data_IF_574991082616
#
_entry.id   IF_574991082616
#
_cell.length_a   1.000
_cell.length_b   1.000
_cell.length_c   1.000
_cell.angle_alpha   90.00
_cell.angle_beta   90.00
_cell.angle_gamma   90.00
#
_symmetry.space_group_name_H-M   'P 1'
#
loop_
_entity.id
_entity.type
_entity.pdbx_description
1 polymer ?
2 non-polymer ?
3 non-polymer ?
4 non-polymer ?
5 water ?
#
# COMPACT_ATOMS: atom_id res chain seq x y z
N UNK A 1 1.50 -19.72 25.92
CA UNK A 1 2.23 -18.68 25.21
C UNK A 1 2.59 -17.53 26.16
N UNK A 2 3.87 -17.15 26.19
CA UNK A 2 4.28 -16.02 27.02
C UNK A 2 3.88 -14.68 26.39
N UNK A 3 3.77 -14.66 25.07
CA UNK A 3 3.44 -13.42 24.34
C UNK A 3 2.06 -12.91 24.71
N UNK A 4 1.89 -11.60 24.76
CA UNK A 4 0.55 -11.02 24.80
C UNK A 4 0.17 -10.61 23.38
N UNK A 5 -1.00 -11.03 22.93
CA UNK A 5 -1.46 -10.68 21.59
C UNK A 5 -2.89 -10.13 21.69
N UNK A 6 -3.05 -8.87 21.28
CA UNK A 6 -4.32 -8.18 21.38
C UNK A 6 -4.67 -7.62 20.00
N UNK A 7 -5.94 -7.66 19.62
CA UNK A 7 -6.34 -7.07 18.34
C UNK A 7 -7.44 -6.07 18.57
N UNK A 8 -7.19 -4.81 18.21
CA UNK A 8 -8.24 -3.81 18.23
C UNK A 8 -8.91 -3.84 16.87
N UNK A 9 -10.23 -4.00 16.84
CA UNK A 9 -10.89 -4.27 15.56
C UNK A 9 -12.32 -3.78 15.59
N UNK A 10 -12.99 -3.84 14.44
CA UNK A 10 -14.38 -3.47 14.30
C UNK A 10 -15.00 -4.60 13.48
N UNK A 11 -16.02 -5.26 14.02
CA UNK A 11 -16.40 -6.59 13.51
C UNK A 11 -16.64 -6.74 11.99
N UNK A 12 -17.27 -5.75 11.33
CA UNK A 12 -17.52 -5.97 9.90
C UNK A 12 -16.37 -5.45 9.01
N UNK A 13 -15.28 -5.02 9.60
CA UNK A 13 -14.14 -4.50 8.83
C UNK A 13 -13.42 -5.59 8.05
N UNK A 14 -13.40 -5.49 6.71
CA UNK A 14 -12.65 -6.49 5.94
C UNK A 14 -11.15 -6.47 6.32
N UNK A 15 -10.67 -5.28 6.63
CA UNK A 15 -9.25 -5.11 6.97
C UNK A 15 -8.90 -5.84 8.27
N UNK A 16 -9.74 -5.67 9.29
CA UNK A 16 -9.54 -6.41 10.54
C UNK A 16 -9.65 -7.91 10.35
N UNK A 17 -10.61 -8.34 9.52
CA UNK A 17 -10.77 -9.76 9.25
C UNK A 17 -9.49 -10.38 8.73
N UNK A 18 -8.74 -9.64 7.90
CA UNK A 18 -7.44 -10.17 7.44
C UNK A 18 -6.55 -10.60 8.60
N UNK A 19 -6.43 -9.73 9.59
CA UNK A 19 -5.57 -9.99 10.74
C UNK A 19 -6.12 -11.15 11.57
N UNK A 20 -7.45 -11.18 11.73
CA UNK A 20 -8.08 -12.31 12.43
C UNK A 20 -7.72 -13.64 11.77
N UNK A 21 -7.87 -13.70 10.45
CA UNK A 21 -7.54 -14.92 9.72
C UNK A 21 -6.06 -15.27 9.91
N UNK A 22 -5.18 -14.28 9.79
CA UNK A 22 -3.75 -14.55 9.90
C UNK A 22 -3.43 -15.15 11.27
N UNK A 23 -4.01 -14.59 12.32
CA UNK A 23 -3.74 -15.08 13.67
C UNK A 23 -4.27 -16.49 13.80
N UNK A 24 -5.47 -16.71 13.31
CA UNK A 24 -6.09 -18.04 13.40
C UNK A 24 -5.31 -19.10 12.63
N UNK A 25 -4.80 -18.72 11.46
CA UNK A 25 -4.04 -19.64 10.62
C UNK A 25 -2.73 -20.07 11.30
N UNK A 26 -2.22 -19.19 12.16
CA UNK A 26 -1.02 -19.52 12.93
C UNK A 26 -1.36 -20.23 14.24
N UNK A 27 -2.66 -20.36 14.53
CA UNK A 27 -3.11 -20.99 15.75
C UNK A 27 -2.80 -20.16 16.98
N UNK A 28 -2.83 -18.84 16.80
CA UNK A 28 -2.56 -17.93 17.91
C UNK A 28 -3.83 -17.50 18.61
N UNK A 29 -3.93 -17.82 19.89
CA UNK A 29 -5.02 -17.32 20.72
C UNK A 29 -4.75 -15.87 21.06
N UNK A 30 -5.69 -15.00 20.76
CA UNK A 30 -5.47 -13.57 21.01
C UNK A 30 -6.69 -12.96 21.67
N UNK A 31 -6.49 -11.81 22.30
CA UNK A 31 -7.60 -11.05 22.85
C UNK A 31 -8.14 -10.08 21.81
N UNK A 32 -9.41 -10.24 21.47
CA UNK A 32 -10.07 -9.35 20.52
C UNK A 32 -10.78 -8.24 21.29
N UNK A 33 -10.57 -7.00 20.89
CA UNK A 33 -11.24 -5.87 21.51
C UNK A 33 -12.06 -5.08 20.50
N UNK A 34 -13.38 -5.09 20.64
CA UNK A 34 -14.27 -4.36 19.73
C UNK A 34 -14.19 -2.85 19.91
N UNK A 35 -13.97 -2.14 18.82
CA UNK A 35 -13.89 -0.68 18.85
C UNK A 35 -15.11 -0.03 18.24
N UNK A 36 -15.62 0.99 18.91
CA UNK A 36 -16.68 1.83 18.38
C UNK A 36 -16.00 2.99 17.67
N UNK A 37 -16.14 3.06 16.35
CA UNK A 37 -15.38 4.04 15.59
C UNK A 37 -15.92 5.45 15.77
N UNK A 38 -17.11 5.54 16.35
CA UNK A 38 -17.70 6.82 16.72
C UNK A 38 -17.30 7.21 18.14
N UNK A 39 -16.69 6.27 18.86
CA UNK A 39 -16.20 6.52 20.20
C UNK A 39 -14.91 5.74 20.45
N UNK A 40 -13.87 6.12 19.71
CA UNK A 40 -12.60 5.39 19.75
C UNK A 40 -12.00 5.40 21.13
N UNK A 41 -11.44 4.27 21.54
CA UNK A 41 -10.86 4.14 22.87
C UNK A 41 -9.56 4.91 22.98
N UNK A 42 -9.22 5.34 24.19
CA UNK A 42 -7.92 5.97 24.45
C UNK A 42 -6.80 5.06 23.98
N UNK A 43 -6.97 3.75 24.17
CA UNK A 43 -5.96 2.79 23.74
C UNK A 43 -5.76 2.87 22.22
N UNK A 44 -6.86 2.91 21.48
CA UNK A 44 -6.76 2.97 20.03
C UNK A 44 -6.04 4.25 19.60
N UNK A 45 -6.42 5.38 20.19
CA UNK A 45 -5.79 6.65 19.85
C UNK A 45 -4.31 6.67 20.22
N UNK A 46 -3.94 5.95 21.27
CA UNK A 46 -2.55 5.89 21.71
C UNK A 46 -1.72 5.00 20.78
N UNK A 47 -2.30 3.87 20.36
CA UNK A 47 -1.61 2.88 19.54
C UNK A 47 -1.57 3.23 18.05
N UNK A 48 -2.56 3.96 17.55
CA UNK A 48 -2.55 4.38 16.16
C UNK A 48 -2.77 5.89 16.05
N UNK A 49 -1.82 6.67 16.57
CA UNK A 49 -2.01 8.13 16.57
C UNK A 49 -2.03 8.70 15.16
N UNK A 50 -1.35 8.05 14.22
CA UNK A 50 -1.25 8.58 12.85
C UNK A 50 -2.55 8.45 12.06
N UNK A 51 -3.15 7.27 12.07
CA UNK A 51 -4.35 7.00 11.28
C UNK A 51 -5.63 6.90 12.13
N UNK A 52 -5.47 6.54 13.40
CA UNK A 52 -6.60 6.36 14.31
C UNK A 52 -7.60 5.38 13.71
N UNK A 53 -7.06 4.31 13.12
CA UNK A 53 -7.88 3.29 12.47
C UNK A 53 -7.64 1.93 13.06
N UNK A 54 -8.63 1.04 12.93
CA UNK A 54 -8.43 -0.38 13.16
C UNK A 54 -8.19 -1.06 11.81
N UNK A 55 -7.60 -2.26 11.81
CA UNK A 55 -7.17 -3.01 13.00
C UNK A 55 -5.83 -2.50 13.53
N UNK A 56 -5.61 -2.72 14.83
CA UNK A 56 -4.28 -2.55 15.41
C UNK A 56 -3.91 -3.85 16.10
N UNK A 57 -2.81 -4.46 15.69
CA UNK A 57 -2.33 -5.65 16.37
C UNK A 57 -1.35 -5.18 17.45
N UNK A 58 -1.52 -5.62 18.68
CA UNK A 58 -0.61 -5.22 19.74
C UNK A 58 0.06 -6.47 20.25
N UNK A 59 1.37 -6.55 20.06
CA UNK A 59 2.11 -7.74 20.43
C UNK A 59 3.09 -7.35 21.51
N UNK A 60 2.92 -7.91 22.70
CA UNK A 60 3.77 -7.55 23.83
C UNK A 60 3.82 -6.04 24.02
N UNK A 61 2.66 -5.41 23.84
CA UNK A 61 2.49 -3.99 24.12
C UNK A 61 2.88 -3.05 23.00
N UNK A 62 3.36 -3.59 21.88
CA UNK A 62 3.79 -2.77 20.74
C UNK A 62 2.79 -2.90 19.60
N UNK A 63 2.39 -1.77 19.02
CA UNK A 63 1.36 -1.79 17.98
C UNK A 63 1.92 -1.97 16.58
N UNK A 64 1.21 -2.74 15.77
CA UNK A 64 1.44 -2.87 14.35
C UNK A 64 0.15 -2.46 13.67
N UNK A 65 0.21 -1.32 12.95
CA UNK A 65 -0.93 -0.79 12.23
C UNK A 65 -0.82 -1.09 10.73
N UNK A 66 -1.97 -1.03 10.05
CA UNK A 66 -2.12 -1.38 8.63
C UNK A 66 -2.23 -2.90 8.46
N UNK A 67 -3.42 -3.35 8.08
CA UNK A 67 -3.72 -4.78 8.08
C UNK A 67 -2.68 -5.68 7.38
N UNK A 68 -2.29 -5.34 6.16
CA UNK A 68 -1.36 -6.20 5.42
C UNK A 68 0.04 -6.22 6.05
N UNK A 69 0.43 -5.08 6.63
CA UNK A 69 1.70 -5.01 7.36
C UNK A 69 1.65 -5.88 8.60
N UNK A 70 0.50 -5.87 9.28
CA UNK A 70 0.29 -6.75 10.42
C UNK A 70 0.33 -8.22 10.02
N UNK A 71 -0.27 -8.57 8.87
CA UNK A 71 -0.24 -9.95 8.43
C UNK A 71 1.20 -10.38 8.13
N UNK A 72 1.96 -9.52 7.48
CA UNK A 72 3.38 -9.80 7.25
C UNK A 72 4.18 -9.97 8.54
N UNK A 73 3.88 -9.15 9.53
CA UNK A 73 4.53 -9.23 10.83
C UNK A 73 4.22 -10.58 11.48
N UNK A 74 2.95 -10.97 11.45
CA UNK A 74 2.55 -12.28 11.99
C UNK A 74 3.32 -13.40 11.27
N UNK A 75 3.45 -13.29 9.95
CA UNK A 75 4.16 -14.29 9.18
C UNK A 75 5.63 -14.39 9.61
N UNK A 76 6.24 -13.24 9.86
CA UNK A 76 7.68 -13.22 10.19
C UNK A 76 7.98 -13.61 11.62
N UNK A 77 7.06 -13.32 12.53
CA UNK A 77 7.24 -13.67 13.93
C UNK A 77 6.93 -15.15 14.19
N UNK A 78 5.78 -15.61 13.72
CA UNK A 78 5.40 -17.02 13.88
C UNK A 78 5.71 -17.79 12.60
N UNK A 79 6.99 -17.97 12.34
CA UNK A 79 7.45 -18.48 11.05
C UNK A 79 7.77 -19.96 11.08
N UNK A 80 7.23 -20.68 12.05
CA UNK A 80 7.47 -22.12 12.14
C UNK A 80 6.21 -22.94 11.86
N UNK A 81 5.21 -22.30 11.27
CA UNK A 81 4.05 -23.04 10.78
C UNK A 81 3.33 -22.27 9.69
N UNK A 82 2.47 -22.98 8.96
CA UNK A 82 1.63 -22.39 7.93
C UNK A 82 2.18 -21.09 7.38
N UNK A 83 3.21 -21.18 6.53
CA UNK A 83 3.73 -19.98 5.87
C UNK A 83 2.68 -19.35 4.96
N UNK A 84 2.50 -18.04 5.09
CA UNK A 84 1.48 -17.32 4.34
C UNK A 84 2.04 -16.70 3.08
N UNK A 85 3.35 -16.64 2.96
CA UNK A 85 4.00 -16.12 1.76
C UNK A 85 4.93 -17.16 1.16
N UNK A 86 5.14 -17.11 -0.16
CA UNK A 86 6.06 -18.02 -0.85
C UNK A 86 7.47 -17.72 -0.41
N UNK A 87 8.40 -18.64 -0.63
CA UNK A 87 9.80 -18.42 -0.30
C UNK A 87 10.56 -17.77 -1.46
N UNK A 88 10.15 -18.09 -2.69
CA UNK A 88 10.80 -17.52 -3.87
C UNK A 88 10.55 -16.01 -3.98
N UNK A 89 11.62 -15.22 -4.12
CA UNK A 89 11.45 -13.76 -4.17
C UNK A 89 10.52 -13.27 -5.27
N UNK A 90 10.60 -13.86 -6.46
CA UNK A 90 9.71 -13.41 -7.53
C UNK A 90 8.23 -13.72 -7.23
N UNK A 91 7.97 -14.94 -6.76
CA UNK A 91 6.62 -15.29 -6.37
C UNK A 91 6.14 -14.38 -5.23
N UNK A 92 7.03 -14.04 -4.31
CA UNK A 92 6.68 -13.15 -3.22
C UNK A 92 6.29 -11.77 -3.76
N UNK A 93 7.04 -11.30 -4.74
CA UNK A 93 6.72 -10.00 -5.34
C UNK A 93 5.35 -10.04 -6.01
N UNK A 94 5.03 -11.15 -6.67
CA UNK A 94 3.72 -11.27 -7.32
C UNK A 94 2.58 -11.33 -6.29
N UNK A 95 2.79 -12.05 -5.20
CA UNK A 95 1.78 -12.12 -4.15
C UNK A 95 1.55 -10.73 -3.57
N UNK A 96 2.65 -10.00 -3.33
CA UNK A 96 2.52 -8.63 -2.85
C UNK A 96 1.79 -7.76 -3.86
N UNK A 97 2.07 -7.96 -5.15
CA UNK A 97 1.43 -7.15 -6.19
C UNK A 97 -0.09 -7.33 -6.13
N UNK A 98 -0.52 -8.58 -6.04
CA UNK A 98 -1.96 -8.84 -6.06
C UNK A 98 -2.68 -8.45 -4.77
N UNK A 99 -2.00 -8.60 -3.63
CA UNK A 99 -2.55 -8.09 -2.38
C UNK A 99 -2.70 -6.56 -2.46
N UNK A 100 -1.70 -5.91 -3.06
CA UNK A 100 -1.77 -4.46 -3.24
C UNK A 100 -2.94 -4.08 -4.13
N UNK A 101 -3.15 -4.83 -5.20
CA UNK A 101 -4.25 -4.58 -6.12
C UNK A 101 -5.57 -4.66 -5.35
N UNK A 102 -5.71 -5.70 -4.55
CA UNK A 102 -6.91 -5.85 -3.74
C UNK A 102 -7.12 -4.63 -2.82
N UNK A 103 -6.03 -4.21 -2.18
CA UNK A 103 -6.05 -3.08 -1.25
C UNK A 103 -6.46 -1.78 -1.93
N UNK A 104 -6.03 -1.59 -3.16
CA UNK A 104 -6.36 -0.37 -3.90
C UNK A 104 -7.76 -0.36 -4.49
N UNK A 105 -8.31 -1.54 -4.77
CA UNK A 105 -9.57 -1.58 -5.51
C UNK A 105 -10.80 -1.90 -4.69
N UNK A 106 -10.73 -3.02 -3.98
CA UNK A 106 -11.98 -3.68 -3.62
C UNK A 106 -12.81 -2.93 -2.60
N UNK A 107 -12.21 -2.50 -1.50
CA UNK A 107 -12.98 -1.85 -0.46
C UNK A 107 -13.68 -0.60 -0.98
N UNK A 108 -12.95 0.25 -1.69
CA UNK A 108 -13.53 1.51 -2.12
C UNK A 108 -14.64 1.33 -3.16
N UNK A 109 -14.42 0.39 -4.09
CA UNK A 109 -15.47 0.11 -5.07
C UNK A 109 -16.72 -0.45 -4.38
N UNK A 110 -16.50 -1.33 -3.40
CA UNK A 110 -17.61 -1.90 -2.65
C UNK A 110 -18.37 -0.85 -1.84
N UNK A 111 -17.62 0.07 -1.25
CA UNK A 111 -18.20 1.18 -0.50
C UNK A 111 -19.08 2.02 -1.42
N UNK A 112 -18.59 2.28 -2.63
CA UNK A 112 -19.38 3.04 -3.59
C UNK A 112 -20.65 2.28 -3.98
N UNK A 113 -20.55 0.97 -4.17
CA UNK A 113 -21.76 0.18 -4.42
C UNK A 113 -22.76 0.31 -3.27
N UNK A 114 -22.25 0.33 -2.04
CA UNK A 114 -23.13 0.35 -0.87
C UNK A 114 -23.69 1.71 -0.48
N UNK A 115 -23.07 2.79 -0.97
CA UNK A 115 -23.46 4.11 -0.49
C UNK A 115 -23.68 5.18 -1.56
N UNK A 116 -23.24 4.92 -2.78
CA UNK A 116 -23.38 5.88 -3.87
C UNK A 116 -24.72 5.72 -4.60
N UNK A 117 -25.02 6.66 -5.49
CA UNK A 117 -26.20 6.58 -6.34
C UNK A 117 -25.82 6.92 -7.77
N UNK A 118 -26.75 6.69 -8.69
CA UNK A 118 -26.60 7.11 -10.06
C UNK A 118 -25.40 6.59 -10.81
N UNK A 119 -24.78 7.49 -11.58
CA UNK A 119 -23.68 7.14 -12.47
C UNK A 119 -22.45 6.67 -11.70
N UNK A 120 -22.18 7.28 -10.56
CA UNK A 120 -21.05 6.89 -9.73
C UNK A 120 -21.22 5.43 -9.33
N UNK A 121 -22.44 5.08 -8.94
CA UNK A 121 -22.76 3.72 -8.51
C UNK A 121 -22.62 2.75 -9.67
N UNK A 122 -23.19 3.08 -10.83
CA UNK A 122 -23.09 2.18 -11.99
C UNK A 122 -21.65 1.94 -12.40
N UNK A 123 -20.86 3.03 -12.42
CA UNK A 123 -19.44 2.94 -12.73
C UNK A 123 -18.73 2.01 -11.74
N UNK A 124 -19.02 2.19 -10.46
CA UNK A 124 -18.39 1.36 -9.42
C UNK A 124 -18.78 -0.11 -9.55
N UNK A 125 -20.03 -0.39 -9.89
CA UNK A 125 -20.46 -1.77 -10.15
C UNK A 125 -19.63 -2.37 -11.26
N UNK A 126 -19.48 -1.63 -12.36
CA UNK A 126 -18.72 -2.16 -13.49
C UNK A 126 -17.26 -2.42 -13.13
N UNK A 127 -16.60 -1.45 -12.49
CA UNK A 127 -15.19 -1.61 -12.13
C UNK A 127 -15.01 -2.75 -11.13
N UNK A 128 -15.97 -2.90 -10.23
CA UNK A 128 -15.94 -3.96 -9.23
C UNK A 128 -15.93 -5.32 -9.91
N UNK A 129 -16.90 -5.56 -10.80
CA UNK A 129 -16.93 -6.84 -11.49
C UNK A 129 -15.66 -7.07 -12.33
N UNK A 130 -15.19 -6.01 -12.99
CA UNK A 130 -13.94 -6.11 -13.74
C UNK A 130 -12.75 -6.56 -12.86
N UNK A 131 -12.68 -5.99 -11.66
CA UNK A 131 -11.61 -6.34 -10.71
C UNK A 131 -11.72 -7.80 -10.26
N UNK A 132 -12.94 -8.21 -9.90
CA UNK A 132 -13.11 -9.60 -9.53
C UNK A 132 -12.69 -10.52 -10.65
N UNK A 133 -13.01 -10.15 -11.89
CA UNK A 133 -12.66 -11.01 -13.01
C UNK A 133 -11.15 -11.09 -13.20
N UNK A 134 -10.46 -9.97 -13.01
CA UNK A 134 -9.00 -9.98 -13.11
C UNK A 134 -8.39 -10.92 -12.05
N UNK A 135 -8.92 -10.82 -10.83
CA UNK A 135 -8.45 -11.69 -9.75
C UNK A 135 -8.73 -13.16 -10.04
N UNK A 136 -9.90 -13.43 -10.60
CA UNK A 136 -10.28 -14.77 -11.02
C UNK A 136 -9.27 -15.34 -11.98
N UNK A 137 -8.89 -14.51 -12.95
CA UNK A 137 -7.89 -14.89 -13.92
C UNK A 137 -6.57 -15.25 -13.23
N UNK A 138 -6.17 -14.47 -12.22
CA UNK A 138 -4.96 -14.82 -11.48
C UNK A 138 -5.07 -16.14 -10.69
N UNK A 139 -6.25 -16.39 -10.13
CA UNK A 139 -6.46 -17.63 -9.39
C UNK A 139 -6.28 -18.85 -10.29
N UNK A 140 -6.81 -18.75 -11.50
CA UNK A 140 -6.76 -19.85 -12.44
C UNK A 140 -7.48 -21.07 -11.90
N UNK A 141 -6.83 -22.23 -11.99
CA UNK A 141 -7.42 -23.48 -11.53
C UNK A 141 -6.89 -23.92 -10.16
N UNK A 142 -6.17 -23.02 -9.49
CA UNK A 142 -5.62 -23.34 -8.16
C UNK A 142 -6.70 -23.38 -7.09
N UNK A 143 -6.45 -24.13 -6.03
CA UNK A 143 -7.41 -24.24 -4.94
C UNK A 143 -7.54 -22.89 -4.23
N UNK A 144 -6.39 -22.27 -3.95
CA UNK A 144 -6.33 -20.94 -3.34
C UNK A 144 -5.40 -20.05 -4.16
N UNK A 145 -5.45 -18.74 -3.93
CA UNK A 145 -4.47 -17.86 -4.56
C UNK A 145 -3.06 -18.29 -4.17
N UNK A 146 -2.92 -18.82 -2.96
CA UNK A 146 -1.64 -19.26 -2.47
C UNK A 146 -1.25 -20.66 -2.96
N UNK A 147 -2.11 -21.28 -3.76
CA UNK A 147 -1.85 -22.61 -4.27
C UNK A 147 -2.63 -23.67 -3.52
N UNK A 148 -1.93 -24.68 -3.00
CA UNK A 148 -2.57 -25.74 -2.24
C UNK A 148 -2.94 -25.29 -0.84
N UNK A 149 -2.39 -24.14 -0.43
CA UNK A 149 -2.66 -23.62 0.90
C UNK A 149 -3.08 -22.14 0.86
N UNK A 150 -3.79 -21.71 1.91
CA UNK A 150 -4.17 -20.31 2.03
C UNK A 150 -2.90 -19.45 2.02
N UNK A 151 -2.93 -18.35 1.27
CA UNK A 151 -1.79 -17.48 1.22
C UNK A 151 -2.16 -16.02 1.47
N UNK A 152 -1.16 -15.16 1.32
CA UNK A 152 -1.28 -13.73 1.58
C UNK A 152 -2.43 -13.08 0.81
N UNK A 153 -2.57 -13.43 -0.47
CA UNK A 153 -3.65 -12.86 -1.27
C UNK A 153 -5.01 -13.39 -0.81
N UNK A 154 -5.08 -14.67 -0.49
CA UNK A 154 -6.35 -15.20 0.07
C UNK A 154 -6.75 -14.41 1.31
N UNK A 155 -5.80 -14.17 2.21
CA UNK A 155 -6.07 -13.43 3.43
C UNK A 155 -6.48 -11.99 3.14
N UNK A 156 -5.84 -11.37 2.15
CA UNK A 156 -6.15 -10.00 1.81
C UNK A 156 -7.57 -9.86 1.27
N UNK A 157 -8.01 -10.88 0.54
CA UNK A 157 -9.21 -10.76 -0.28
C UNK A 157 -10.47 -11.42 0.27
N UNK A 158 -10.34 -12.58 0.89
CA UNK A 158 -11.55 -13.31 1.28
C UNK A 158 -12.48 -12.55 2.26
N UNK A 159 -11.92 -11.69 3.14
CA UNK A 159 -12.87 -10.94 3.98
C UNK A 159 -13.93 -10.19 3.19
N UNK A 160 -13.62 -9.76 1.97
CA UNK A 160 -14.65 -9.02 1.21
C UNK A 160 -15.83 -9.88 0.82
N UNK A 161 -15.64 -11.20 0.81
CA UNK A 161 -16.76 -12.10 0.55
C UNK A 161 -17.89 -11.92 1.56
N UNK A 162 -17.56 -11.55 2.80
CA UNK A 162 -18.59 -11.36 3.82
C UNK A 162 -19.51 -10.20 3.48
N UNK A 163 -19.07 -9.33 2.58
CA UNK A 163 -19.87 -8.20 2.15
C UNK A 163 -20.69 -8.49 0.89
N UNK A 164 -20.60 -9.72 0.38
CA UNK A 164 -21.18 -10.00 -0.92
C UNK A 164 -22.70 -9.84 -0.97
N UNK A 165 -23.41 -10.22 0.09
CA UNK A 165 -24.85 -9.99 0.05
C UNK A 165 -25.16 -8.50 -0.01
N UNK A 166 -24.38 -7.71 0.71
CA UNK A 166 -24.55 -6.26 0.67
C UNK A 166 -24.29 -5.73 -0.75
N UNK A 167 -23.18 -6.14 -1.36
CA UNK A 167 -22.88 -5.70 -2.72
C UNK A 167 -23.98 -6.10 -3.71
N UNK A 168 -24.44 -7.35 -3.59
CA UNK A 168 -25.40 -7.89 -4.54
C UNK A 168 -26.75 -7.19 -4.40
N UNK A 169 -27.15 -6.95 -3.15
CA UNK A 169 -28.48 -6.38 -2.88
C UNK A 169 -28.50 -4.87 -3.13
N UNK A 170 -27.46 -4.17 -2.68
CA UNK A 170 -27.47 -2.72 -2.84
C UNK A 170 -27.05 -2.32 -4.25
N UNK A 171 -26.30 -3.20 -4.91
CA UNK A 171 -25.81 -2.93 -6.24
C UNK A 171 -26.62 -3.60 -7.32
N UNK A 172 -27.57 -4.45 -6.92
CA UNK A 172 -28.32 -5.26 -7.88
C UNK A 172 -27.35 -6.05 -8.75
N UNK A 173 -26.53 -6.87 -8.10
CA UNK A 173 -25.55 -7.67 -8.80
C UNK A 173 -25.78 -9.13 -8.48
N UNK A 174 -25.39 -10.00 -9.39
CA UNK A 174 -25.28 -11.41 -9.08
C UNK A 174 -23.85 -11.83 -9.33
N UNK A 175 -23.03 -11.73 -8.29
CA UNK A 175 -21.59 -11.96 -8.44
C UNK A 175 -21.30 -13.42 -8.79
N UNK A 176 -22.11 -14.34 -8.26
CA UNK A 176 -21.91 -15.76 -8.59
C UNK A 176 -22.16 -16.04 -10.07
N UNK A 177 -23.15 -15.37 -10.66
CA UNK A 177 -23.36 -15.45 -12.10
C UNK A 177 -22.19 -14.90 -12.92
N UNK A 178 -21.67 -13.74 -12.51
CA UNK A 178 -20.58 -13.11 -13.24
C UNK A 178 -19.27 -13.87 -13.03
N UNK A 179 -19.05 -14.31 -11.81
CA UNK A 179 -17.76 -14.83 -11.37
C UNK A 179 -17.91 -16.10 -10.54
N UNK A 180 -18.34 -17.20 -11.19
CA UNK A 180 -18.59 -18.43 -10.43
C UNK A 180 -17.33 -19.02 -9.81
N UNK A 181 -16.19 -18.91 -10.50
CA UNK A 181 -14.95 -19.46 -9.98
C UNK A 181 -14.52 -18.71 -8.73
N UNK A 182 -14.70 -17.41 -8.76
CA UNK A 182 -14.42 -16.56 -7.60
C UNK A 182 -15.24 -16.99 -6.38
N UNK A 183 -16.54 -17.14 -6.60
CA UNK A 183 -17.43 -17.52 -5.48
C UNK A 183 -17.09 -18.92 -4.96
N UNK A 184 -16.79 -19.85 -5.86
CA UNK A 184 -16.40 -21.20 -5.44
C UNK A 184 -15.13 -21.13 -4.58
N UNK A 185 -14.20 -20.28 -5.00
CA UNK A 185 -12.98 -20.11 -4.22
C UNK A 185 -13.29 -19.60 -2.82
N UNK A 186 -14.12 -18.56 -2.73
CA UNK A 186 -14.43 -17.99 -1.42
C UNK A 186 -15.08 -19.03 -0.52
N UNK A 187 -15.99 -19.83 -1.07
CA UNK A 187 -16.64 -20.87 -0.29
C UNK A 187 -15.65 -21.95 0.19
N UNK A 188 -14.70 -22.31 -0.66
CA UNK A 188 -13.61 -23.20 -0.21
C UNK A 188 -12.90 -22.60 0.98
N UNK A 189 -12.58 -21.31 0.90
CA UNK A 189 -11.91 -20.68 2.03
C UNK A 189 -12.74 -20.76 3.29
N UNK A 190 -14.04 -20.52 3.16
CA UNK A 190 -14.93 -20.51 4.31
C UNK A 190 -15.09 -21.89 4.92
N UNK A 191 -14.66 -22.91 4.20
CA UNK A 191 -14.66 -24.24 4.83
C UNK A 191 -13.48 -24.47 5.81
N UNK A 192 -12.46 -23.61 5.76
CA UNK A 192 -11.34 -23.71 6.68
C UNK A 192 -11.69 -23.08 8.03
N UNK A 193 -11.39 -23.79 9.12
CA UNK A 193 -11.74 -23.30 10.45
C UNK A 193 -11.16 -21.91 10.75
N UNK A 194 -9.93 -21.70 10.34
CA UNK A 194 -9.24 -20.44 10.61
C UNK A 194 -9.98 -19.27 9.96
N UNK A 195 -10.62 -19.52 8.83
CA UNK A 195 -11.35 -18.49 8.10
C UNK A 195 -12.76 -18.36 8.66
N UNK A 196 -13.42 -19.49 8.85
CA UNK A 196 -14.79 -19.50 9.33
C UNK A 196 -14.91 -18.82 10.68
N UNK A 197 -13.95 -19.05 11.56
CA UNK A 197 -14.02 -18.49 12.91
C UNK A 197 -13.74 -16.99 12.91
N UNK A 198 -13.14 -16.51 11.84
CA UNK A 198 -12.70 -15.11 11.78
C UNK A 198 -13.71 -14.18 11.12
N UNK A 199 -14.66 -14.75 10.39
CA UNK A 199 -15.50 -13.97 9.49
C UNK A 199 -16.95 -13.95 9.94
N UNK A 200 -17.60 -12.76 9.92
CA UNK A 200 -19.03 -12.73 10.26
C UNK A 200 -19.87 -13.27 9.11
N UNK A 201 -21.12 -13.65 9.40
CA UNK A 201 -22.02 -14.11 8.37
C UNK A 201 -22.41 -13.00 7.41
N UNK A 202 -22.55 -13.33 6.13
CA UNK A 202 -22.95 -12.35 5.13
C UNK A 202 -24.25 -11.67 5.51
N UNK A 203 -25.19 -12.44 6.06
CA UNK A 203 -26.48 -11.86 6.44
C UNK A 203 -26.30 -10.76 7.50
N UNK A 204 -25.36 -10.96 8.41
CA UNK A 204 -25.16 -10.03 9.51
C UNK A 204 -24.51 -8.73 9.01
N UNK A 205 -23.53 -8.88 8.12
CA UNK A 205 -22.91 -7.72 7.50
C UNK A 205 -23.98 -6.96 6.70
N UNK A 206 -24.82 -7.70 5.97
CA UNK A 206 -25.89 -7.10 5.19
C UNK A 206 -26.84 -6.28 6.06
N UNK A 207 -27.25 -6.85 7.20
CA UNK A 207 -28.17 -6.15 8.10
C UNK A 207 -27.51 -4.89 8.65
N UNK A 208 -26.24 -5.02 9.00
CA UNK A 208 -25.48 -3.88 9.49
C UNK A 208 -25.45 -2.74 8.47
N UNK A 209 -25.09 -3.06 7.23
CA UNK A 209 -24.96 -2.03 6.19
C UNK A 209 -26.34 -1.46 5.82
N UNK A 210 -27.35 -2.31 5.77
CA UNK A 210 -28.71 -1.84 5.52
C UNK A 210 -29.10 -0.75 6.51
N UNK A 211 -28.89 -1.03 7.80
CA UNK A 211 -29.14 -0.03 8.82
C UNK A 211 -28.31 1.23 8.63
N UNK A 212 -27.01 1.07 8.41
CA UNK A 212 -26.14 2.23 8.20
C UNK A 212 -26.66 3.12 7.07
N UNK A 213 -27.05 2.49 5.96
CA UNK A 213 -27.58 3.23 4.83
C UNK A 213 -28.78 4.03 5.28
N UNK A 214 -29.66 3.39 6.05
CA UNK A 214 -30.82 4.12 6.57
C UNK A 214 -30.41 5.34 7.40
N UNK A 215 -29.46 5.16 8.31
CA UNK A 215 -28.99 6.27 9.14
C UNK A 215 -28.40 7.41 8.32
N UNK A 216 -27.77 7.06 7.20
CA UNK A 216 -27.10 8.06 6.40
C UNK A 216 -28.04 8.71 5.38
N UNK A 217 -29.30 8.27 5.38
CA UNK A 217 -30.29 8.78 4.43
C UNK A 217 -30.02 8.32 3.02
N UNK A 218 -29.40 7.15 2.89
CA UNK A 218 -29.14 6.54 1.59
C UNK A 218 -30.20 5.50 1.22
N UNK A 219 -30.59 5.45 -0.04
CA UNK A 219 -31.54 4.45 -0.52
C UNK A 219 -31.63 4.45 -2.04
N UNK B 3 22.38 -12.65 -16.52
CA UNK B 3 21.44 -11.92 -15.69
C UNK B 3 21.15 -10.55 -16.29
N UNK B 4 19.93 -10.37 -16.79
CA UNK B 4 19.56 -9.06 -17.30
C UNK B 4 18.71 -8.28 -16.29
N UNK B 5 19.03 -7.02 -16.10
CA UNK B 5 18.18 -6.14 -15.31
C UNK B 5 17.86 -4.89 -16.12
N UNK B 6 16.58 -4.61 -16.29
CA UNK B 6 16.15 -3.44 -17.04
C UNK B 6 15.17 -2.66 -16.18
N UNK B 7 15.18 -1.34 -16.26
CA UNK B 7 14.20 -0.55 -15.51
C UNK B 7 13.46 0.37 -16.46
N UNK B 8 12.15 0.16 -16.60
CA UNK B 8 11.33 1.08 -17.39
C UNK B 8 10.93 2.22 -16.47
N UNK B 9 11.19 3.45 -16.87
CA UNK B 9 11.04 4.58 -15.95
C UNK B 9 10.71 5.84 -16.74
N UNK B 10 10.49 6.93 -16.00
CA UNK B 10 10.19 8.24 -16.56
C UNK B 10 10.96 9.20 -15.66
N UNK B 11 11.83 10.02 -16.24
CA UNK B 11 12.86 10.70 -15.45
C UNK B 11 12.39 11.46 -14.19
N UNK B 12 11.25 12.18 -14.27
CA UNK B 12 10.87 12.95 -13.07
C UNK B 12 9.99 12.18 -12.08
N UNK B 13 9.75 10.91 -12.35
CA UNK B 13 8.91 10.09 -11.46
C UNK B 13 9.60 9.81 -10.13
N UNK B 14 9.01 10.24 -9.01
CA UNK B 14 9.59 9.92 -7.70
C UNK B 14 9.58 8.40 -7.45
N UNK B 15 8.54 7.75 -7.96
CA UNK B 15 8.40 6.29 -7.81
C UNK B 15 9.54 5.55 -8.51
N UNK B 16 9.87 5.94 -9.74
CA UNK B 16 11.00 5.35 -10.44
C UNK B 16 12.34 5.63 -9.74
N UNK B 17 12.50 6.85 -9.25
CA UNK B 17 13.70 7.23 -8.51
C UNK B 17 13.95 6.27 -7.35
N UNK B 18 12.87 5.85 -6.68
CA UNK B 18 13.06 4.86 -5.60
C UNK B 18 13.84 3.62 -6.08
N UNK B 19 13.43 3.10 -7.22
CA UNK B 19 14.02 1.88 -7.74
C UNK B 19 15.46 2.14 -8.22
N UNK B 20 15.66 3.30 -8.85
CA UNK B 20 17.01 3.72 -9.23
C UNK B 20 17.95 3.68 -8.02
N UNK B 21 17.50 4.26 -6.91
CA UNK B 21 18.31 4.33 -5.71
C UNK B 21 18.58 2.94 -5.17
N UNK B 22 17.55 2.11 -5.06
CA UNK B 22 17.75 0.76 -4.53
C UNK B 22 18.80 -0.01 -5.35
N UNK B 23 18.68 0.07 -6.67
CA UNK B 23 19.62 -0.61 -7.56
C UNK B 23 21.04 -0.10 -7.36
N UNK B 24 21.19 1.22 -7.33
CA UNK B 24 22.52 1.81 -7.15
C UNK B 24 23.13 1.47 -5.79
N UNK B 25 22.30 1.51 -4.75
CA UNK B 25 22.76 1.23 -3.40
C UNK B 25 23.25 -0.21 -3.31
N UNK B 26 22.57 -1.12 -4.01
CA UNK B 26 23.03 -2.53 -4.03
C UNK B 26 24.20 -2.75 -4.98
N UNK B 27 24.51 -1.75 -5.80
CA UNK B 27 25.55 -1.89 -6.81
C UNK B 27 25.17 -2.79 -7.96
N UNK B 28 23.88 -2.81 -8.30
CA UNK B 28 23.37 -3.64 -9.36
C UNK B 28 23.40 -2.87 -10.67
N UNK B 29 24.14 -3.40 -11.65
CA UNK B 29 24.18 -2.75 -12.96
C UNK B 29 22.88 -3.05 -13.68
N UNK B 30 22.34 -2.05 -14.37
CA UNK B 30 21.07 -2.26 -15.07
C UNK B 30 20.95 -1.29 -16.23
N UNK B 31 20.06 -1.61 -17.17
CA UNK B 31 19.75 -0.68 -18.24
C UNK B 31 18.51 0.13 -17.90
N UNK B 32 18.65 1.45 -17.94
CA UNK B 32 17.53 2.35 -17.73
C UNK B 32 16.89 2.63 -19.09
N UNK B 33 15.58 2.47 -19.18
CA UNK B 33 14.87 2.79 -20.41
C UNK B 33 13.81 3.85 -20.15
N UNK B 34 13.96 5.00 -20.80
CA UNK B 34 13.01 6.10 -20.63
C UNK B 34 11.73 5.82 -21.41
N UNK B 35 10.60 5.96 -20.72
CA UNK B 35 9.29 5.76 -21.35
C UNK B 35 8.59 7.09 -21.59
N UNK B 36 7.91 7.18 -22.73
CA UNK B 36 7.02 8.29 -23.01
C UNK B 36 5.63 7.83 -22.57
N UNK B 37 5.10 8.47 -21.54
CA UNK B 37 3.83 8.04 -20.97
C UNK B 37 2.63 8.42 -21.84
N UNK B 38 2.87 9.32 -22.79
CA UNK B 38 1.85 9.66 -23.80
C UNK B 38 1.88 8.64 -24.93
N UNK B 39 2.96 7.90 -25.02
CA UNK B 39 3.15 6.94 -26.09
C UNK B 39 3.81 5.68 -25.57
N UNK B 40 3.09 4.99 -24.69
CA UNK B 40 3.64 3.84 -24.00
C UNK B 40 4.08 2.73 -24.95
N UNK B 41 5.26 2.19 -24.69
CA UNK B 41 5.85 1.15 -25.52
C UNK B 41 5.10 -0.16 -25.40
N UNK B 42 5.20 -1.00 -26.44
CA UNK B 42 4.65 -2.36 -26.36
C UNK B 42 5.25 -3.11 -25.17
N UNK B 43 6.53 -2.86 -24.89
CA UNK B 43 7.19 -3.53 -23.77
C UNK B 43 6.51 -3.17 -22.45
N UNK B 44 6.29 -1.88 -22.23
CA UNK B 44 5.63 -1.42 -21.00
C UNK B 44 4.24 -2.02 -20.88
N UNK B 45 3.48 -2.00 -21.97
CA UNK B 45 2.12 -2.53 -21.96
C UNK B 45 2.08 -4.02 -21.69
N UNK B 46 3.10 -4.74 -22.17
CA UNK B 46 3.20 -6.17 -21.92
C UNK B 46 3.63 -6.49 -20.50
N UNK B 47 4.48 -5.64 -19.93
CA UNK B 47 5.09 -5.92 -18.64
C UNK B 47 4.21 -5.46 -17.47
N UNK B 48 3.40 -4.45 -17.71
CA UNK B 48 2.49 -3.96 -16.68
C UNK B 48 1.08 -3.77 -17.26
N UNK B 49 0.45 -4.86 -17.68
CA UNK B 49 -0.88 -4.76 -18.30
C UNK B 49 -1.94 -4.23 -17.33
N UNK B 50 -1.76 -4.49 -16.04
CA UNK B 50 -2.77 -4.12 -15.05
C UNK B 50 -2.81 -2.62 -14.79
N UNK B 51 -1.64 -2.02 -14.54
CA UNK B 51 -1.59 -0.58 -14.22
C UNK B 51 -1.05 0.26 -15.39
N UNK B 52 -0.25 -0.34 -16.26
CA UNK B 52 0.36 0.41 -17.38
C UNK B 52 1.17 1.62 -16.88
N UNK B 53 1.85 1.44 -15.76
CA UNK B 53 2.63 2.52 -15.15
C UNK B 53 4.09 2.14 -15.04
N UNK B 54 4.95 3.14 -14.94
CA UNK B 54 6.32 2.94 -14.51
C UNK B 54 6.43 3.30 -13.04
N UNK B 55 7.48 2.82 -12.36
CA UNK B 55 8.57 1.99 -12.86
C UNK B 55 8.16 0.52 -13.01
N UNK B 56 8.80 -0.16 -13.95
CA UNK B 56 8.73 -1.61 -14.00
C UNK B 56 10.16 -2.15 -13.96
N UNK B 57 10.45 -2.98 -12.96
CA UNK B 57 11.76 -3.62 -12.91
C UNK B 57 11.68 -4.93 -13.67
N UNK B 58 12.55 -5.17 -14.63
CA UNK B 58 12.50 -6.41 -15.38
C UNK B 58 13.76 -7.20 -15.09
N UNK B 59 13.59 -8.35 -14.44
CA UNK B 59 14.73 -9.16 -14.06
C UNK B 59 14.70 -10.47 -14.83
N UNK B 60 15.70 -10.68 -15.66
CA UNK B 60 15.70 -11.84 -16.55
C UNK B 60 14.36 -12.02 -17.27
N UNK B 61 13.82 -10.92 -17.76
CA UNK B 61 12.62 -10.96 -18.59
C UNK B 61 11.31 -10.99 -17.81
N UNK B 62 11.40 -11.02 -16.49
CA UNK B 62 10.20 -11.09 -15.65
C UNK B 62 9.97 -9.78 -14.92
N UNK B 63 8.76 -9.21 -15.03
CA UNK B 63 8.49 -7.88 -14.47
C UNK B 63 8.10 -7.89 -12.99
N UNK B 64 8.56 -6.87 -12.31
CA UNK B 64 8.12 -6.53 -10.97
C UNK B 64 7.61 -5.09 -10.98
N UNK B 65 6.31 -4.94 -10.80
CA UNK B 65 5.64 -3.64 -10.80
C UNK B 65 5.36 -3.16 -9.38
N UNK B 66 5.12 -1.86 -9.26
CA UNK B 66 4.93 -1.15 -7.99
C UNK B 66 6.26 -0.88 -7.32
N UNK B 67 6.65 0.40 -7.31
CA UNK B 67 7.99 0.79 -6.86
C UNK B 67 8.45 0.12 -5.54
N UNK B 68 7.65 0.19 -4.49
CA UNK B 68 8.10 -0.37 -3.20
C UNK B 68 8.18 -1.88 -3.22
N UNK B 69 7.31 -2.53 -3.99
CA UNK B 69 7.41 -3.98 -4.18
C UNK B 69 8.72 -4.34 -4.93
N UNK B 70 9.08 -3.53 -5.92
CA UNK B 70 10.34 -3.73 -6.62
C UNK B 70 11.54 -3.54 -5.70
N UNK B 71 11.48 -2.55 -4.82
CA UNK B 71 12.59 -2.31 -3.88
C UNK B 71 12.70 -3.51 -2.93
N UNK B 72 11.57 -4.02 -2.47
CA UNK B 72 11.63 -5.21 -1.60
C UNK B 72 12.17 -6.45 -2.32
N UNK B 73 11.79 -6.59 -3.59
CA UNK B 73 12.33 -7.67 -4.43
C UNK B 73 13.85 -7.55 -4.52
N UNK B 74 14.34 -6.36 -4.83
CA UNK B 74 15.78 -6.11 -4.87
C UNK B 74 16.44 -6.49 -3.54
N UNK B 75 15.83 -6.10 -2.43
CA UNK B 75 16.35 -6.43 -1.11
C UNK B 75 16.46 -7.94 -0.89
N UNK B 76 15.46 -8.68 -1.38
CA UNK B 76 15.38 -10.11 -1.15
C UNK B 76 16.26 -10.94 -2.10
N UNK B 77 16.50 -10.42 -3.30
CA UNK B 77 17.30 -11.11 -4.30
C UNK B 77 18.79 -10.80 -4.16
N UNK B 78 19.13 -9.51 -4.02
CA UNK B 78 20.52 -9.13 -3.80
C UNK B 78 20.72 -8.86 -2.31
N UNK B 79 20.82 -9.94 -1.54
CA UNK B 79 20.83 -9.86 -0.08
C UNK B 79 22.23 -10.08 0.49
N UNK B 80 23.23 -9.77 -0.31
CA UNK B 80 24.63 -9.97 0.08
C UNK B 80 25.16 -8.82 0.92
N UNK B 81 24.67 -7.61 0.63
CA UNK B 81 25.17 -6.41 1.27
C UNK B 81 24.13 -5.30 1.28
N UNK B 82 24.43 -4.23 2.02
CA UNK B 82 23.57 -3.06 2.08
C UNK B 82 22.09 -3.40 2.29
N UNK B 83 21.76 -4.01 3.44
CA UNK B 83 20.36 -4.35 3.73
C UNK B 83 19.51 -3.08 3.83
N UNK B 84 18.39 -3.07 3.13
CA UNK B 84 17.51 -1.89 3.09
C UNK B 84 16.39 -1.97 4.13
N UNK B 85 16.15 -3.16 4.65
CA UNK B 85 15.16 -3.33 5.71
C UNK B 85 15.84 -3.95 6.91
N UNK B 86 15.35 -3.64 8.13
CA UNK B 86 15.91 -4.19 9.37
C UNK B 86 15.62 -5.69 9.41
N UNK B 87 16.33 -6.42 10.27
CA UNK B 87 16.06 -7.85 10.37
C UNK B 87 14.97 -8.14 11.39
N UNK B 88 14.86 -7.29 12.42
CA UNK B 88 13.86 -7.51 13.46
C UNK B 88 12.46 -7.30 12.90
N UNK B 89 11.54 -8.26 13.15
CA UNK B 89 10.19 -8.14 12.59
C UNK B 89 9.47 -6.86 13.00
N UNK B 90 9.59 -6.44 14.26
CA UNK B 90 8.86 -5.25 14.67
C UNK B 90 9.42 -4.01 13.97
N UNK B 91 10.74 -3.89 13.93
CA UNK B 91 11.36 -2.77 13.25
C UNK B 91 11.01 -2.77 11.77
N UNK B 92 10.92 -3.96 11.18
CA UNK B 92 10.55 -4.09 9.77
C UNK B 92 9.12 -3.62 9.56
N UNK B 93 8.24 -3.96 10.49
CA UNK B 93 6.85 -3.54 10.41
C UNK B 93 6.77 -2.02 10.48
N UNK B 94 7.60 -1.42 11.33
CA UNK B 94 7.57 0.03 11.43
C UNK B 94 8.10 0.71 10.17
N UNK B 95 9.17 0.16 9.61
CA UNK B 95 9.72 0.70 8.37
C UNK B 95 8.68 0.61 7.26
N UNK B 96 7.98 -0.52 7.19
CA UNK B 96 6.93 -0.65 6.20
C UNK B 96 5.79 0.34 6.45
N UNK B 97 5.47 0.57 7.72
CA UNK B 97 4.41 1.50 8.06
C UNK B 97 4.73 2.91 7.57
N UNK B 98 5.97 3.33 7.77
CA UNK B 98 6.34 4.69 7.37
C UNK B 98 6.51 4.84 5.87
N UNK B 99 7.00 3.80 5.20
CA UNK B 99 7.07 3.83 3.75
C UNK B 99 5.66 3.89 3.18
N UNK B 100 4.74 3.17 3.81
CA UNK B 100 3.33 3.17 3.43
C UNK B 100 2.74 4.57 3.60
N UNK B 101 3.06 5.19 4.73
CA UNK B 101 2.61 6.56 5.01
C UNK B 101 3.08 7.51 3.89
N UNK B 102 4.36 7.42 3.55
CA UNK B 102 4.90 8.25 2.46
C UNK B 102 4.13 8.01 1.17
N UNK B 103 3.92 6.72 0.88
CA UNK B 103 3.26 6.31 -0.35
C UNK B 103 1.85 6.86 -0.44
N UNK B 104 1.15 6.92 0.69
CA UNK B 104 -0.22 7.40 0.72
C UNK B 104 -0.36 8.91 0.70
N UNK B 105 0.63 9.62 1.26
CA UNK B 105 0.49 11.06 1.47
C UNK B 105 1.23 11.95 0.48
N UNK B 106 2.52 11.67 0.29
CA UNK B 106 3.37 12.71 -0.28
C UNK B 106 3.08 13.02 -1.75
N UNK B 107 3.05 12.01 -2.60
CA UNK B 107 2.85 12.30 -4.02
C UNK B 107 1.52 13.00 -4.25
N UNK B 108 0.47 12.50 -3.62
CA UNK B 108 -0.87 13.05 -3.83
C UNK B 108 -1.00 14.48 -3.32
N UNK B 109 -0.54 14.72 -2.10
CA UNK B 109 -0.58 16.07 -1.54
C UNK B 109 0.23 17.05 -2.39
N UNK B 110 1.41 16.59 -2.82
CA UNK B 110 2.25 17.39 -3.71
C UNK B 110 1.60 17.71 -5.05
N UNK B 111 0.93 16.71 -5.62
CA UNK B 111 0.22 16.91 -6.87
C UNK B 111 -0.90 17.93 -6.70
N UNK B 112 -1.63 17.84 -5.60
CA UNK B 112 -2.66 18.83 -5.32
C UNK B 112 -2.06 20.22 -5.15
N UNK B 113 -0.90 20.29 -4.50
CA UNK B 113 -0.20 21.57 -4.39
C UNK B 113 0.12 22.13 -5.76
N UNK B 114 0.48 21.27 -6.70
CA UNK B 114 0.91 21.72 -8.03
C UNK B 114 -0.22 21.94 -9.03
N UNK B 115 -1.41 21.41 -8.74
CA UNK B 115 -2.50 21.44 -9.72
C UNK B 115 -3.81 22.03 -9.23
N UNK B 116 -4.20 21.69 -8.00
CA UNK B 116 -5.46 22.15 -7.45
C UNK B 116 -5.47 23.66 -7.25
N UNK B 117 -6.63 24.18 -6.83
CA UNK B 117 -6.78 25.61 -6.57
C UNK B 117 -7.68 25.83 -5.36
N UNK B 118 -7.64 27.04 -4.83
CA UNK B 118 -8.50 27.42 -3.72
C UNK B 118 -8.35 26.59 -2.46
N UNK B 119 -9.48 26.21 -1.88
CA UNK B 119 -9.51 25.54 -0.59
C UNK B 119 -8.87 24.15 -0.61
N UNK B 120 -9.07 23.42 -1.71
CA UNK B 120 -8.43 22.12 -1.84
C UNK B 120 -6.92 22.30 -1.78
N UNK B 121 -6.43 23.29 -2.51
CA UNK B 121 -5.01 23.61 -2.50
C UNK B 121 -4.52 23.96 -1.10
N UNK B 122 -5.25 24.83 -0.40
CA UNK B 122 -4.88 25.22 0.96
C UNK B 122 -4.79 24.02 1.91
N UNK B 123 -5.81 23.17 1.87
CA UNK B 123 -5.84 21.97 2.71
C UNK B 123 -4.67 21.05 2.39
N UNK B 124 -4.38 20.90 1.09
CA UNK B 124 -3.23 20.10 0.67
C UNK B 124 -1.92 20.66 1.22
N UNK B 125 -1.74 21.98 1.16
CA UNK B 125 -0.54 22.60 1.72
C UNK B 125 -0.39 22.29 3.20
N UNK B 126 -1.48 22.50 3.95
CA UNK B 126 -1.45 22.26 5.39
C UNK B 126 -1.07 20.81 5.70
N UNK B 127 -1.73 19.88 5.02
CA UNK B 127 -1.52 18.47 5.29
C UNK B 127 -0.12 18.04 4.91
N UNK B 128 0.40 18.63 3.84
CA UNK B 128 1.75 18.35 3.37
C UNK B 128 2.77 18.72 4.43
N UNK B 129 2.65 19.94 4.97
CA UNK B 129 3.59 20.34 6.02
C UNK B 129 3.45 19.45 7.26
N UNK B 130 2.20 19.14 7.63
CA UNK B 130 1.95 18.24 8.75
C UNK B 130 2.67 16.90 8.55
N UNK B 131 2.62 16.38 7.32
CA UNK B 131 3.22 15.09 7.01
C UNK B 131 4.73 15.17 7.14
N UNK B 132 5.33 16.22 6.57
CA UNK B 132 6.76 16.36 6.70
C UNK B 132 7.16 16.42 8.17
N UNK B 133 6.37 17.11 8.98
CA UNK B 133 6.67 17.20 10.41
C UNK B 133 6.56 15.87 11.14
N UNK B 134 5.53 15.08 10.80
CA UNK B 134 5.42 13.74 11.37
C UNK B 134 6.66 12.90 11.00
N UNK B 135 7.10 13.04 9.76
CA UNK B 135 8.26 12.29 9.28
C UNK B 135 9.54 12.74 10.01
N UNK B 136 9.68 14.05 10.21
CA UNK B 136 10.78 14.58 11.01
C UNK B 136 10.80 13.98 12.40
N UNK B 137 9.61 13.88 13.00
CA UNK B 137 9.51 13.30 14.33
C UNK B 137 9.99 11.85 14.31
N UNK B 138 9.56 11.09 13.31
CA UNK B 138 10.00 9.70 13.20
C UNK B 138 11.52 9.57 12.99
N UNK B 139 12.11 10.50 12.22
CA UNK B 139 13.56 10.49 12.00
C UNK B 139 14.32 10.63 13.33
N UNK B 140 13.85 11.52 14.20
CA UNK B 140 14.52 11.78 15.45
C UNK B 140 15.93 12.31 15.20
N UNK B 141 16.88 11.86 16.01
CA UNK B 141 18.27 12.26 15.82
C UNK B 141 19.08 11.16 15.12
N UNK B 142 18.42 10.45 14.21
CA UNK B 142 19.12 9.47 13.38
C UNK B 142 19.65 10.16 12.12
N UNK B 143 20.74 9.64 11.59
CA UNK B 143 21.31 10.18 10.36
C UNK B 143 20.37 9.96 9.19
N UNK B 144 19.84 8.75 9.06
CA UNK B 144 18.82 8.44 8.05
C UNK B 144 17.67 7.76 8.74
N UNK B 145 16.55 7.62 8.04
CA UNK B 145 15.46 6.83 8.58
C UNK B 145 15.93 5.41 8.83
N UNK B 146 16.86 4.95 7.99
CA UNK B 146 17.41 3.61 8.14
C UNK B 146 18.42 3.48 9.28
N UNK B 147 18.71 4.59 9.97
CA UNK B 147 19.72 4.58 11.01
C UNK B 147 21.02 5.17 10.50
N UNK B 148 22.10 4.38 10.54
CA UNK B 148 23.39 4.87 10.07
C UNK B 148 23.58 4.70 8.56
N UNK B 149 22.67 3.96 7.95
CA UNK B 149 22.71 3.71 6.51
C UNK B 149 21.36 4.01 5.90
N UNK B 150 21.33 4.25 4.59
CA UNK B 150 20.05 4.45 3.89
C UNK B 150 19.19 3.21 4.07
N UNK B 151 17.91 3.42 4.34
CA UNK B 151 16.98 2.30 4.47
C UNK B 151 15.75 2.48 3.61
N UNK B 152 14.83 1.53 3.71
CA UNK B 152 13.58 1.50 2.95
C UNK B 152 12.82 2.84 2.94
N UNK B 153 12.69 3.48 4.11
CA UNK B 153 11.97 4.74 4.19
C UNK B 153 12.71 5.87 3.49
N UNK B 154 14.04 5.89 3.61
CA UNK B 154 14.82 6.92 2.92
C UNK B 154 14.60 6.81 1.42
N UNK B 155 14.65 5.58 0.92
CA UNK B 155 14.46 5.30 -0.50
C UNK B 155 13.05 5.69 -0.93
N UNK B 156 12.07 5.40 -0.08
CA UNK B 156 10.70 5.72 -0.40
C UNK B 156 10.47 7.23 -0.51
N UNK B 157 11.18 7.97 0.35
CA UNK B 157 10.83 9.37 0.60
C UNK B 157 11.72 10.39 -0.14
N UNK B 158 13.02 10.15 -0.15
CA UNK B 158 13.93 11.20 -0.65
C UNK B 158 13.66 11.65 -2.10
N UNK B 159 13.15 10.76 -2.97
CA UNK B 159 12.85 11.25 -4.32
C UNK B 159 11.93 12.47 -4.35
N UNK B 160 11.04 12.61 -3.37
CA UNK B 160 10.13 13.74 -3.37
C UNK B 160 10.83 15.09 -3.13
N UNK B 161 12.05 15.02 -2.61
CA UNK B 161 12.83 16.23 -2.43
C UNK B 161 13.09 16.93 -3.75
N UNK B 162 13.17 16.15 -4.83
CA UNK B 162 13.44 16.73 -6.15
C UNK B 162 12.28 17.60 -6.64
N UNK B 163 11.11 17.43 -6.02
CA UNK B 163 9.92 18.19 -6.37
C UNK B 163 9.72 19.42 -5.50
N UNK B 164 10.68 19.66 -4.60
CA UNK B 164 10.50 20.68 -3.57
C UNK B 164 10.41 22.10 -4.13
N UNK B 165 11.17 22.40 -5.18
CA UNK B 165 11.06 23.73 -5.76
C UNK B 165 9.66 23.94 -6.35
N UNK B 166 9.12 22.89 -6.99
CA UNK B 166 7.76 22.96 -7.51
C UNK B 166 6.75 23.19 -6.39
N UNK B 167 6.82 22.37 -5.33
CA UNK B 167 5.93 22.54 -4.19
C UNK B 167 6.01 23.96 -3.60
N UNK B 168 7.23 24.47 -3.46
CA UNK B 168 7.41 25.77 -2.83
C UNK B 168 6.93 26.91 -3.70
N UNK B 169 7.16 26.79 -5.00
CA UNK B 169 6.81 27.85 -5.93
C UNK B 169 5.31 27.89 -6.14
N UNK B 170 4.74 26.77 -6.53
CA UNK B 170 3.31 26.73 -6.83
C UNK B 170 2.43 26.74 -5.58
N UNK B 171 3.00 26.32 -4.46
CA UNK B 171 2.26 26.28 -3.21
C UNK B 171 2.55 27.46 -2.31
N UNK B 172 3.47 28.31 -2.75
CA UNK B 172 3.94 29.44 -1.94
C UNK B 172 4.28 28.98 -0.53
N UNK B 173 5.13 27.97 -0.45
CA UNK B 173 5.59 27.46 0.83
C UNK B 173 7.07 27.76 0.97
N UNK B 174 7.54 27.86 2.21
CA UNK B 174 8.96 27.87 2.47
C UNK B 174 9.27 26.68 3.36
N UNK B 175 9.47 25.53 2.74
CA UNK B 175 9.69 24.29 3.45
C UNK B 175 10.99 24.35 4.26
N UNK B 176 11.96 25.10 3.74
CA UNK B 176 13.28 25.19 4.38
C UNK B 176 13.18 25.74 5.80
N UNK B 177 12.33 26.75 6.00
CA UNK B 177 12.25 27.39 7.30
C UNK B 177 11.28 26.65 8.23
N UNK B 178 10.34 25.93 7.63
CA UNK B 178 9.33 25.21 8.41
C UNK B 178 9.87 23.86 8.88
N UNK B 179 10.64 23.22 8.00
CA UNK B 179 11.14 21.87 8.26
C UNK B 179 12.64 21.72 7.99
N UNK B 180 13.48 22.45 8.74
CA UNK B 180 14.92 22.39 8.47
C UNK B 180 15.52 21.00 8.75
N UNK B 181 14.99 20.28 9.73
CA UNK B 181 15.45 18.92 10.00
C UNK B 181 15.27 18.04 8.77
N UNK B 182 14.11 18.16 8.14
CA UNK B 182 13.79 17.37 6.95
C UNK B 182 14.74 17.69 5.81
N UNK B 183 14.93 18.97 5.55
CA UNK B 183 15.80 19.41 4.46
C UNK B 183 17.24 18.96 4.71
N UNK B 184 17.72 19.08 5.94
CA UNK B 184 19.07 18.61 6.27
C UNK B 184 19.20 17.12 6.01
N UNK B 185 18.17 16.36 6.39
CA UNK B 185 18.18 14.92 6.10
C UNK B 185 18.28 14.63 4.60
N UNK B 186 17.45 15.32 3.82
CA UNK B 186 17.45 15.12 2.37
C UNK B 186 18.84 15.43 1.80
N UNK B 187 19.45 16.51 2.27
CA UNK B 187 20.77 16.85 1.76
C UNK B 187 21.83 15.81 2.14
N UNK B 188 21.67 15.22 3.33
CA UNK B 188 22.55 14.11 3.73
C UNK B 188 22.41 12.95 2.77
N UNK B 189 21.17 12.61 2.41
CA UNK B 189 20.97 11.56 1.42
C UNK B 189 21.63 11.92 0.09
N UNK B 190 21.51 13.18 -0.31
CA UNK B 190 22.07 13.63 -1.58
C UNK B 190 23.60 13.59 -1.58
N UNK B 191 24.19 13.48 -0.40
CA UNK B 191 25.64 13.23 -0.33
C UNK B 191 26.06 11.80 -0.74
N UNK B 192 25.10 10.88 -0.79
CA UNK B 192 25.36 9.51 -1.22
C UNK B 192 25.32 9.39 -2.74
N UNK B 193 26.31 8.73 -3.32
CA UNK B 193 26.36 8.55 -4.77
C UNK B 193 25.09 7.89 -5.32
N UNK B 194 24.62 6.85 -4.62
CA UNK B 194 23.46 6.09 -5.07
C UNK B 194 22.24 6.99 -5.21
N UNK B 195 22.19 8.03 -4.39
CA UNK B 195 21.07 8.96 -4.43
C UNK B 195 21.35 10.03 -5.47
N UNK B 196 22.50 10.68 -5.35
CA UNK B 196 22.87 11.76 -6.25
C UNK B 196 22.69 11.39 -7.72
N UNK B 197 23.19 10.21 -8.10
CA UNK B 197 23.13 9.82 -9.50
C UNK B 197 21.75 9.36 -9.97
N UNK B 198 20.83 9.20 -9.02
CA UNK B 198 19.49 8.68 -9.32
C UNK B 198 18.44 9.78 -9.44
N UNK B 199 18.75 10.95 -8.89
CA UNK B 199 17.79 12.04 -8.79
C UNK B 199 18.13 13.20 -9.70
N UNK B 200 17.13 13.70 -10.44
CA UNK B 200 17.31 14.91 -11.24
C UNK B 200 17.35 16.14 -10.32
N UNK B 201 17.86 17.26 -10.79
CA UNK B 201 17.92 18.48 -9.98
C UNK B 201 16.53 19.09 -9.83
N UNK B 202 16.33 19.84 -8.74
CA UNK B 202 15.05 20.46 -8.47
C UNK B 202 14.65 21.43 -9.56
N UNK B 203 15.64 22.06 -10.19
CA UNK B 203 15.35 23.01 -11.26
C UNK B 203 14.72 22.32 -12.48
N UNK B 204 15.28 21.18 -12.88
CA UNK B 204 14.75 20.44 -14.03
C UNK B 204 13.31 20.01 -13.77
N UNK B 205 13.05 19.51 -12.57
CA UNK B 205 11.70 19.08 -12.21
C UNK B 205 10.74 20.26 -12.13
N UNK B 206 11.19 21.36 -11.53
CA UNK B 206 10.39 22.58 -11.48
C UNK B 206 9.99 23.02 -12.89
N UNK B 207 10.95 23.02 -13.81
CA UNK B 207 10.69 23.43 -15.18
C UNK B 207 9.69 22.49 -15.86
N UNK B 208 9.90 21.19 -15.66
CA UNK B 208 8.97 20.20 -16.19
C UNK B 208 7.53 20.42 -15.70
N UNK B 209 7.38 20.63 -14.39
CA UNK B 209 6.06 20.84 -13.80
C UNK B 209 5.45 22.16 -14.27
N UNK B 210 6.28 23.17 -14.45
CA UNK B 210 5.82 24.45 -14.96
C UNK B 210 5.21 24.24 -16.34
N UNK B 211 5.95 23.56 -17.21
CA UNK B 211 5.45 23.24 -18.53
C UNK B 211 4.17 22.42 -18.45
N UNK B 212 4.13 21.48 -17.51
CA UNK B 212 2.95 20.62 -17.36
C UNK B 212 1.72 21.46 -17.02
N UNK B 213 1.88 22.38 -16.08
CA UNK B 213 0.81 23.30 -15.69
C UNK B 213 0.35 24.12 -16.89
N UNK B 214 1.31 24.72 -17.58
CA UNK B 214 0.99 25.53 -18.77
C UNK B 214 0.29 24.73 -19.86
N UNK B 215 0.51 23.42 -19.87
CA UNK B 215 -0.09 22.55 -20.88
C UNK B 215 -1.41 21.99 -20.40
N UNK B 216 -1.68 22.16 -19.10
CA UNK B 216 -2.96 21.74 -18.52
C UNK B 216 -3.91 22.92 -18.36
N UNK B 217 -3.45 24.10 -18.75
CA UNK B 217 -4.27 25.30 -18.64
C UNK B 217 -4.43 25.77 -17.21
N UNK B 218 -3.44 25.48 -16.37
CA UNK B 218 -3.46 25.93 -14.99
C UNK B 218 -2.88 27.33 -14.89
N UNK B 219 -1.56 27.42 -14.92
CA UNK B 219 -0.87 28.71 -14.88
C UNK B 219 0.65 28.52 -14.96
X LIG C 1 -12.97 -12.49 17.49
X LIG C 1 -13.60 -12.97 19.15
X LIG C 1 -14.19 -13.25 15.53
X LIG C 1 -15.15 -13.05 14.57
X LIG C 1 -15.90 -11.86 14.57
X LIG C 1 -16.92 -11.67 13.55
X LIG C 1 -17.45 -12.71 12.95
X LIG C 1 -17.29 -10.47 13.22
X LIG C 1 -15.69 -10.91 15.50
X LIG C 1 -13.97 -12.28 16.47
X LIG C 1 -14.72 -11.12 16.47
X LIG D 1 -18.40 5.27 6.77
X LIG D 1 -18.50 6.92 6.19
X LIG D 1 -20.23 4.17 5.48
X LIG D 1 -20.68 3.16 4.64
X LIG D 1 -19.79 2.18 4.21
X LIG D 1 -20.19 1.13 3.35
X LIG D 1 -21.45 0.85 3.21
X LIG D 1 -19.31 0.45 2.70
X LIG D 1 -18.47 2.21 4.60
X LIG D 1 -18.90 4.20 5.87
X LIG D 1 -18.03 3.23 5.44
X LIG E 1 -5.33 0.69 5.22
X LIG E 1 -5.95 0.31 6.49
X LIG E 1 -5.68 -1.11 6.78
X LIG E 1 -5.51 -1.90 5.83
X LIG E 1 -5.61 -1.55 7.98
X LIG E 1 -7.46 0.55 6.44
X LIG E 1 -8.21 0.28 7.72
X LIG E 1 -9.57 0.94 7.84
X LIG E 1 -10.10 1.48 6.84
X LIG E 1 -10.22 0.95 9.12
X LIG E 1 -11.53 1.59 9.30
X LIG E 1 -11.40 2.58 10.40
X LIG E 1 -10.80 2.31 11.41
X LIG E 1 -12.62 0.57 9.62
X LIG E 1 -12.92 -0.60 8.29
X LIG E 1 -12.04 3.85 10.22
X LIG E 1 -11.95 4.86 11.25
X LIG E 1 -11.78 6.26 10.76
X LIG E 1 -11.44 6.46 9.56
X LIG E 1 -11.96 7.23 11.54
X LIG E 1 -13.77 0.28 6.98
X LIG E 1 -15.19 0.60 7.40
X LIG E 1 -15.50 1.84 7.93
X LIG E 1 -16.81 2.09 8.34
X LIG E 1 -17.75 1.10 8.20
X LIG E 1 -19.13 1.32 8.61
X LIG E 1 -19.46 2.42 9.27
X LIG E 1 -20.01 0.37 8.32
X LIG E 1 -17.43 -0.14 7.69
X LIG E 1 -16.13 -0.40 7.29
X LIG F 1 -5.23 4.39 5.72
X LIG F 1 -3.95 4.91 5.10
X LIG F 1 -6.13 5.56 6.01
X LIG F 1 -5.93 3.43 4.76
X LIG F 1 -4.86 3.69 7.01
X LIG G 1 2.03 3.00 -7.12
X LIG G 1 2.94 3.13 -8.25
X LIG G 1 4.34 2.84 -7.82
X LIG G 1 4.69 3.07 -6.64
X LIG G 1 5.17 2.35 -8.66
X LIG G 1 2.84 4.55 -8.83
X LIG G 1 3.63 4.78 -10.08
X LIG G 1 3.16 5.93 -10.97
X LIG G 1 2.32 6.73 -10.53
X LIG G 1 3.72 6.05 -12.29
X LIG G 1 3.33 7.13 -13.21
X LIG G 1 2.82 6.51 -14.45
X LIG G 1 3.44 5.65 -15.00
X LIG G 1 4.50 8.08 -13.50
X LIG G 1 5.05 9.00 -12.05
X LIG G 1 1.57 6.97 -15.01
X LIG G 1 1.12 6.35 -16.23
X LIG G 1 -0.33 6.51 -16.54
X LIG G 1 -1.18 6.49 -15.60
X LIG G 1 -0.68 6.66 -17.74
X LIG G 1 3.79 10.19 -11.63
X LIG G 1 3.49 11.13 -12.78
X LIG G 1 2.46 10.87 -13.65
X LIG G 1 2.21 11.74 -14.71
X LIG G 1 3.01 12.86 -14.88
X LIG G 1 2.79 13.78 -15.97
X LIG G 1 1.74 13.61 -16.80
X LIG G 1 3.62 14.79 -16.15
X LIG G 1 4.06 13.11 -14.01
X LIG G 1 4.30 12.24 -12.96
X LIG H 1 -1.24 14.18 -14.48
X LIG H 1 -2.51 13.22 -13.72
X LIG H 1 0.47 14.48 -12.67
X LIG H 1 1.21 15.29 -11.83
X LIG H 1 1.08 16.67 -11.90
X LIG H 1 1.84 17.53 -11.06
X LIG H 1 2.22 17.09 -9.90
X LIG H 1 2.16 18.73 -11.41
X LIG H 1 0.21 17.23 -12.82
X LIG H 1 -0.42 15.04 -13.58
X LIG H 1 -0.54 16.42 -13.66
X LIG I 1 -1.27 2.47 -8.84
X LIG I 1 -0.13 1.65 -9.37
X LIG I 1 -0.73 3.64 -8.03
X LIG I 1 -2.09 2.98 -9.99
X LIG I 1 -2.15 1.60 -7.97
#
# INVERSE_FOLDING_TARGET
MQDEVVLLDFWPSPFGMRVRIALAEKGIKYEYKEEDLQNKSPLLLKMNPVHKKIPVLIHNGKPICESLIAVQYIEEVWNDRNPLLPSDPYQRAQTRFWADYVDKKIYDLGRKICTSKGEEKEAAKKEFIEALKLLEEQLGDKTYFGGDNLGFVDIALVPFYTWFKAYETFGTLNIESECPKFVAWAKRCLQKESVAKSLPDQQKVYEFIMDLRKKLGIE
MQDEVVLLDFWPSPFGMRVRIALAEKGIKYEYKEEDLQNKSPLLLKMNPVHKKIPVLIHNGKPICESLIAVQYIEEVWNDRNPLLPSDPYQRAQTRFWADYVDKKIYDLGRKICTSKGEEKEAAKKEFIEALKLLEEQLGDKTYFGGDNLGFVDIALVPFYTWFKAYETFGTLNIESECPKFVAWAKRCLQKESVAKSLPDQQKVYEFIMDLRKKLGIE
4NM CAA SAH CAD CAF CAJ NAK OAC OAB CAG C1 CAE
4NM CAA SAH CAD CAF CAJ NAK OAC OAB CAG C1 CAE
GTB N1 CA1 C1 O11 O12 CB1 CG1 CD1 OE1 N2 CA2 C2 O2 CB2 SG2 N3 CA3 C3 O31 O32 C' C1' C2' C3' C4' N41 O41 O42 C5' C6'
PO4 P O1 O2 O3 O4
GTB N1 CA1 C1 O11 O12 CB1 CG1 CD1 OE1 N2 CA2 C2 O2 CB2 SG2 N3 CA3 C3 O31 O32 C' C1' C2' C3' C4' N41 O41 O42 C5' C6'
4NM CAA SAH CAD CAF CAJ NAK OAC OAB CAG C1 CAE
PO4 P O1 O2 O3 O4
#
